data_IF_396622557535
#
_entry.id   IF_396622557535
#
_cell.length_a   1.000
_cell.length_b   1.000
_cell.length_c   1.000
_cell.angle_alpha   90.00
_cell.angle_beta   90.00
_cell.angle_gamma   90.00
#
_symmetry.space_group_name_H-M   'P 1'
#
loop_
_entity.id
_entity.type
_entity.pdbx_description
1 polymer ?
#
# COMPACT_ATOMS: atom_id res chain seq x y z
N UNK A 1 1.70 -7.42 20.91
CA UNK A 1 0.81 -7.61 19.55
C UNK A 1 0.26 -6.33 19.22
N UNK A 2 0.57 -5.21 18.33
CA UNK A 2 -0.07 -4.08 17.63
C UNK A 2 -1.70 -4.26 16.95
N UNK A 3 -1.55 -5.31 16.19
CA UNK A 3 -2.75 -5.79 15.22
C UNK A 3 -2.98 -6.87 15.71
N UNK A 4 -4.20 -6.91 16.15
CA UNK A 4 -4.90 -8.65 16.85
C UNK A 4 -6.19 -8.91 15.69
N UNK A 5 -5.37 -9.20 14.80
CA UNK A 5 -6.42 -9.31 13.94
C UNK A 5 -7.67 -10.22 14.15
N UNK A 6 -7.04 -11.65 14.87
CA UNK A 6 -8.37 -12.79 15.30
C UNK A 6 -9.02 -12.15 15.92
N UNK A 7 -8.69 -11.18 16.80
CA UNK A 7 -9.85 -10.82 17.86
C UNK A 7 -11.14 -10.04 17.30
N UNK A 8 -10.85 -9.09 16.22
CA UNK A 8 -11.15 -7.84 15.16
C UNK A 8 -12.04 -8.45 14.30
N UNK A 9 -11.47 -9.72 13.77
CA UNK A 9 -12.46 -10.94 12.85
C UNK A 9 -12.46 -12.19 12.84
N UNK A 10 -13.59 -12.16 13.95
CA UNK A 10 -14.27 -13.59 14.75
C UNK A 10 -14.56 -14.49 13.43
N UNK A 11 -14.52 -15.75 13.16
CA UNK A 11 -14.61 -16.59 11.91
C UNK A 11 -13.87 -17.40 10.95
N UNK A 12 -13.03 -16.16 10.91
CA UNK A 12 -11.88 -16.10 9.94
C UNK A 12 -10.48 -16.47 10.18
N UNK A 13 -10.08 -17.71 9.56
CA UNK A 13 -8.58 -18.11 9.71
C UNK A 13 -7.19 -17.31 9.94
N UNK A 14 -7.22 -16.92 11.00
CA UNK A 14 -6.09 -15.84 11.32
C UNK A 14 -4.98 -16.80 12.39
N UNK A 15 -3.55 -16.53 12.39
CA UNK A 15 -2.32 -16.98 12.74
C UNK A 15 -1.59 -15.96 12.96
N UNK A 16 -1.47 -15.40 14.47
CA UNK A 16 -0.81 -14.10 14.62
C UNK A 16 0.54 -15.06 15.48
N UNK A 17 1.70 -14.57 14.69
CA UNK A 17 3.42 -14.80 15.43
C UNK A 17 3.54 -13.67 16.30
N UNK A 18 4.13 -14.10 17.29
CA UNK A 18 5.26 -13.21 18.15
C UNK A 18 6.29 -13.59 17.64
N UNK A 19 7.27 -12.91 16.73
CA UNK A 19 8.65 -13.05 16.50
C UNK A 19 9.67 -12.32 17.27
N UNK A 20 10.87 -12.92 17.73
CA UNK A 20 12.01 -12.80 18.55
C UNK A 20 13.43 -13.14 17.82
N UNK A 21 14.03 -12.02 17.29
CA UNK A 21 15.21 -11.94 16.53
C UNK A 21 15.99 -13.41 16.96
N UNK A 22 16.37 -13.31 18.64
CA UNK A 22 16.56 -14.32 19.21
C UNK A 22 16.69 -15.77 19.29
N UNK A 23 15.04 -16.50 18.68
CA UNK A 23 14.63 -17.45 18.97
C UNK A 23 14.11 -17.89 17.67
N UNK A 24 13.27 -16.92 17.12
CA UNK A 24 12.44 -17.01 16.32
C UNK A 24 12.69 -16.01 15.18
N UNK A 25 13.12 -15.93 14.30
CA UNK A 25 13.54 -15.00 13.09
C UNK A 25 12.11 -14.43 12.04
N UNK A 26 12.44 -13.24 11.87
CA UNK A 26 11.58 -12.93 10.52
C UNK A 26 11.62 -13.92 9.66
N UNK A 27 12.81 -14.11 9.07
CA UNK A 27 12.87 -15.54 7.92
C UNK A 27 12.41 -16.31 8.29
N UNK A 28 12.55 -17.23 9.84
CA UNK A 28 11.94 -18.47 9.89
C UNK A 28 10.12 -18.15 9.79
N UNK A 29 10.05 -17.41 10.04
CA UNK A 29 8.44 -16.81 10.63
C UNK A 29 7.47 -16.67 9.34
N UNK A 30 8.43 -16.29 8.35
CA UNK A 30 7.63 -15.92 6.63
C UNK A 30 8.01 -17.33 6.37
N UNK A 31 8.86 -17.72 6.20
CA UNK A 31 8.94 -19.25 5.54
C UNK A 31 7.51 -20.01 6.64
N UNK A 32 7.27 -20.25 7.22
CA UNK A 32 6.89 -21.10 8.18
C UNK A 32 5.35 -20.67 7.77
N UNK A 33 4.91 -19.10 7.52
CA UNK A 33 3.98 -18.81 7.26
C UNK A 33 3.81 -19.37 5.50
N UNK A 34 4.48 -19.50 4.81
CA UNK A 34 4.57 -19.74 3.31
C UNK A 34 4.00 -21.42 3.58
N UNK A 35 4.55 -21.62 4.08
CA UNK A 35 4.16 -23.59 4.48
C UNK A 35 2.85 -24.03 4.53
N UNK A 36 2.08 -23.06 5.20
CA UNK A 36 0.69 -22.80 5.62
C UNK A 36 -0.20 -22.32 4.43
N UNK A 37 0.19 -22.32 3.12
CA UNK A 37 -0.29 -21.65 1.57
C UNK A 37 -1.49 -20.75 2.52
N UNK A 38 -0.88 -19.29 2.88
CA UNK A 38 -2.02 -18.49 3.65
C UNK A 38 -2.17 -17.11 2.41
N UNK A 39 -3.16 -16.68 2.58
CA UNK A 39 -3.78 -16.00 1.05
C UNK A 39 -3.33 -14.33 1.11
N UNK A 40 -2.71 -14.20 2.67
CA UNK A 40 -2.21 -12.94 3.19
C UNK A 40 -0.96 -13.52 3.90
N UNK A 41 0.36 -12.45 4.18
CA UNK A 41 1.14 -12.71 5.20
C UNK A 41 0.73 -10.74 5.62
N UNK A 42 0.70 -10.42 6.98
CA UNK A 42 0.42 -9.27 7.50
C UNK A 42 2.06 -8.89 7.76
N UNK A 43 2.76 -7.60 7.92
CA UNK A 43 3.96 -7.58 8.88
C UNK A 43 3.23 -6.34 9.63
N UNK A 44 3.45 -6.00 10.88
CA UNK A 44 2.40 -4.55 11.38
C UNK A 44 3.29 -3.75 11.08
N UNK A 45 5.10 -3.49 11.09
CA UNK A 45 5.53 -2.56 10.53
C UNK A 45 7.04 -3.19 9.93
N UNK A 46 7.30 -2.58 8.81
CA UNK A 46 8.77 -2.60 8.32
C UNK A 46 9.55 -1.61 8.44
N UNK A 47 10.96 -1.86 9.23
CA UNK A 47 11.90 -0.96 9.85
C UNK A 47 13.30 -1.38 8.94
N UNK A 48 13.51 -2.67 8.59
CA UNK A 48 15.01 -3.02 8.49
C UNK A 48 14.64 -4.42 7.55
N UNK A 49 15.70 -5.43 7.43
CA UNK A 49 16.01 -6.29 6.68
C UNK A 49 14.87 -7.57 6.27
N UNK A 50 13.69 -7.49 7.08
CA UNK A 50 13.02 -8.23 7.40
C UNK A 50 11.91 -7.75 5.92
N UNK A 51 11.61 -6.93 5.57
CA UNK A 51 11.37 -6.07 4.34
C UNK A 51 11.25 -7.18 2.94
N UNK A 52 13.17 -7.41 2.91
CA UNK A 52 13.51 -8.85 1.92
C UNK A 52 12.25 -10.01 1.82
N UNK A 53 11.97 -10.69 3.26
CA UNK A 53 11.16 -11.68 3.14
C UNK A 53 9.83 -11.56 2.96
N UNK A 54 9.33 -10.39 3.37
CA UNK A 54 7.63 -9.76 3.14
C UNK A 54 7.70 -9.64 1.26
N UNK A 55 8.99 -9.15 0.28
CA UNK A 55 8.77 -8.72 -0.95
C UNK A 55 8.70 -9.61 -1.78
N UNK A 56 9.61 -11.73 -0.79
CA UNK A 56 9.87 -12.63 -1.67
C UNK A 56 8.53 -12.71 -1.47
N UNK A 57 7.66 -13.09 -0.28
CA UNK A 57 6.28 -13.96 -0.21
C UNK A 57 5.43 -13.16 -1.10
N UNK A 58 5.50 -11.73 -1.40
CA UNK A 58 4.36 -11.28 -1.71
C UNK A 58 5.15 -11.71 -4.03
N UNK A 59 5.67 -11.78 -4.04
CA UNK A 59 6.43 -12.21 -5.20
C UNK A 59 5.96 -13.59 -5.81
N UNK A 60 5.62 -14.26 -4.80
CA UNK A 60 5.23 -15.40 -5.25
C UNK A 60 3.88 -15.44 -5.70
N UNK A 61 3.02 -14.71 -5.65
CA UNK A 61 1.25 -14.48 -4.98
C UNK A 61 0.64 -14.44 -4.02
N UNK A 62 1.29 -14.43 -2.64
CA UNK A 62 0.76 -14.13 -1.90
C UNK A 62 0.26 -12.50 -1.37
N UNK A 63 -0.83 -12.28 -1.56
CA UNK A 63 -0.88 -11.18 -0.62
C UNK A 63 -0.72 -10.35 0.52
N UNK A 64 -0.47 -9.07 0.54
CA UNK A 64 0.08 -8.48 2.00
C UNK A 64 0.02 -7.17 1.93
N UNK A 65 0.24 -6.68 3.50
CA UNK A 65 0.21 -5.20 4.00
C UNK A 65 1.08 -5.30 4.95
N UNK A 66 2.34 -4.06 4.86
CA UNK A 66 2.76 -4.08 5.79
C UNK A 66 2.55 -2.04 6.60
N UNK A 67 2.98 -1.42 7.29
CA UNK A 67 3.14 -0.09 7.34
C UNK A 67 4.39 0.47 7.74
N UNK A 68 4.95 1.17 7.34
CA UNK A 68 6.59 2.28 7.41
C UNK A 68 6.48 3.69 7.59
N UNK A 69 7.60 4.26 8.20
CA UNK A 69 7.26 5.23 8.37
C UNK A 69 8.13 6.10 7.00
N UNK A 70 7.15 7.19 6.44
CA UNK A 70 7.64 7.98 5.23
C UNK A 70 6.80 9.07 5.47
N UNK A 71 7.01 10.33 4.90
CA UNK A 71 6.32 11.49 4.73
C UNK A 71 5.91 11.81 3.39
N UNK A 72 5.91 11.26 2.47
CA UNK A 72 5.31 11.49 1.03
C UNK A 72 5.02 9.71 0.78
N UNK A 73 4.11 9.19 -0.10
CA UNK A 73 3.74 7.77 -0.45
C UNK A 73 4.98 7.65 -1.52
N UNK A 74 5.45 8.71 -2.78
CA UNK A 74 6.25 8.07 -3.50
C UNK A 74 7.21 7.51 -3.31
N UNK A 75 7.95 8.06 -1.60
CA UNK A 75 9.06 7.62 -1.36
C UNK A 75 8.96 6.60 -0.34
N UNK A 76 8.03 5.60 -0.48
CA UNK A 76 7.72 4.44 -0.08
C UNK A 76 8.96 3.37 -1.24
N UNK A 77 8.97 3.42 -2.45
CA UNK A 77 10.11 2.51 -2.76
C UNK A 77 11.47 2.74 -2.04
N UNK A 78 12.39 3.68 -2.27
CA UNK A 78 12.99 4.04 -1.59
C UNK A 78 13.61 3.56 -0.14
N UNK A 79 12.64 4.38 0.39
CA UNK A 79 12.41 3.42 1.88
C UNK A 79 13.10 2.01 2.02
N UNK A 80 11.97 1.28 1.20
CA UNK A 80 11.68 -0.16 1.42
C UNK A 80 13.46 -0.77 0.94
N UNK A 81 13.77 0.04 -0.57
CA UNK A 81 15.32 0.13 -0.86
C UNK A 81 16.51 0.11 0.21
N UNK A 82 16.50 1.09 0.89
CA UNK A 82 17.03 1.58 2.02
C UNK A 82 17.06 0.31 2.92
N UNK A 83 16.09 -0.18 2.93
CA UNK A 83 16.07 -1.33 4.09
C UNK A 83 16.82 -2.27 3.43
N UNK A 84 16.92 -2.44 2.44
CA UNK A 84 17.60 -4.28 1.72
C UNK A 84 19.25 -4.12 2.42
N UNK A 85 19.72 -3.52 2.68
CA UNK A 85 21.22 -3.23 2.80
C UNK A 85 22.30 -3.17 2.13
N UNK A 86 21.58 -4.24 0.69
CA UNK A 86 22.41 -4.57 -0.70
C UNK A 86 22.34 -3.75 -1.91
N UNK A 87 23.32 -2.97 -1.92
CA UNK A 87 23.22 -1.92 -3.49
C UNK A 87 23.57 -2.77 -4.60
N UNK A 88 24.27 -4.22 -4.47
CA UNK A 88 24.05 -5.03 -5.07
C UNK A 88 22.70 -5.37 -6.36
N UNK A 89 22.97 -4.66 -7.42
CA UNK A 89 21.88 -4.13 -8.99
C UNK A 89 20.72 -3.88 -8.04
N UNK A 90 21.06 -2.70 -7.62
CA UNK A 90 20.08 -1.74 -7.27
C UNK A 90 18.93 -1.47 -8.08
N UNK A 91 18.67 -1.04 -9.18
CA UNK A 91 17.95 -0.80 -10.56
C UNK A 91 16.84 -2.35 -10.58
N UNK A 92 17.69 -3.68 -10.63
CA UNK A 92 17.11 -4.62 -10.31
C UNK A 92 15.64 -4.91 -9.36
N UNK A 93 16.19 -4.26 -7.99
CA UNK A 93 15.86 -4.39 -6.91
C UNK A 93 14.33 -3.26 -7.05
N UNK A 94 14.89 -2.46 -7.11
CA UNK A 94 14.12 -1.55 -7.27
C UNK A 94 12.67 -1.60 -8.54
N UNK A 95 12.78 -2.15 -9.41
CA UNK A 95 11.97 -3.15 -10.15
C UNK A 95 11.38 -4.42 -9.30
N UNK A 96 11.85 -4.86 -9.04
CA UNK A 96 11.04 -5.91 -7.49
C UNK A 96 10.30 -5.33 -6.83
N UNK A 97 10.35 -4.17 -5.98
CA UNK A 97 9.37 -3.20 -5.04
C UNK A 97 8.48 -3.50 -5.49
N UNK A 98 8.41 -2.20 -7.11
CA UNK A 98 7.36 -1.69 -8.01
C UNK A 98 6.50 -2.89 -8.50
N UNK A 99 7.04 -3.92 -9.00
CA UNK A 99 6.31 -5.43 -9.28
C UNK A 99 5.18 -5.67 -7.86
N UNK A 100 6.12 -5.48 -6.64
CA UNK A 100 5.42 -6.09 -5.25
C UNK A 100 4.28 -5.32 -4.99
N UNK A 101 4.28 -3.91 -5.31
CA UNK A 101 3.85 -2.74 -4.52
C UNK A 101 2.67 -2.83 -5.67
N UNK A 102 1.38 -2.43 -5.27
CA UNK A 102 0.17 -2.16 -5.76
C UNK A 102 -0.53 -0.72 -4.98
N UNK A 103 -0.23 -0.47 -3.72
CA UNK A 103 -0.98 0.75 -3.48
C UNK A 103 -0.08 1.55 -2.16
N UNK A 104 0.04 2.41 -2.14
CA UNK A 104 0.48 2.90 -1.23
C UNK A 104 -0.38 3.78 -0.36
N UNK A 105 -0.81 4.36 0.72
CA UNK A 105 -1.50 5.09 1.78
C UNK A 105 -0.81 5.58 2.82
N UNK A 106 -0.71 7.07 2.75
CA UNK A 106 -0.23 8.12 3.59
C UNK A 106 -1.59 8.32 4.51
N UNK A 107 -1.03 8.27 5.72
CA UNK A 107 -2.47 8.57 6.92
C UNK A 107 -1.68 9.54 8.30
N UNK A 108 -2.41 10.54 8.06
CA UNK A 108 -2.20 12.18 8.50
C UNK A 108 -2.99 12.17 10.24
N UNK A 109 -2.69 13.19 10.95
CA UNK A 109 -3.25 13.35 12.18
C UNK A 109 -3.41 15.37 11.98
N UNK A 110 -4.87 15.15 12.12
CA UNK A 110 -5.35 16.57 11.91
C UNK A 110 -5.82 16.97 13.56
N UNK A 111 -5.69 18.15 14.09
CA UNK A 111 -6.70 18.79 15.39
C UNK A 111 -7.56 19.92 14.77
N UNK A 112 -8.87 19.23 15.32
CA UNK A 112 -9.81 20.27 14.60
C UNK A 112 -9.89 21.71 15.58
N UNK A 113 -10.56 22.80 15.67
CA UNK A 113 -11.04 23.91 16.37
C UNK A 113 -11.01 23.21 17.70
N UNK A 114 -11.96 22.27 18.34
CA UNK A 114 -12.49 21.74 19.77
C UNK A 114 -10.95 20.84 19.91
N UNK A 115 -10.33 21.03 19.35
CA UNK A 115 -8.57 20.42 19.86
C UNK A 115 -8.95 18.81 19.68
N UNK A 116 -9.84 18.44 19.20
CA UNK A 116 -10.16 16.73 18.84
C UNK A 116 -9.25 16.33 17.83
N UNK A 117 -8.17 15.51 18.32
CA UNK A 117 -7.42 15.02 17.17
C UNK A 117 -8.08 13.67 16.18
N UNK A 118 -8.06 13.87 14.75
CA UNK A 118 -8.58 12.84 13.96
C UNK A 118 -7.69 12.60 13.16
N UNK A 119 -8.00 11.08 12.43
CA UNK A 119 -6.59 10.75 11.54
C UNK A 119 -7.46 10.87 9.91
N UNK A 120 -6.78 11.19 8.90
CA UNK A 120 -7.36 11.05 7.77
C UNK A 120 -6.29 10.85 6.78
N UNK A 121 -6.61 10.35 5.81
CA UNK A 121 -6.24 9.33 4.36
C UNK A 121 -5.64 11.42 3.78
N UNK A 122 -4.42 11.15 3.36
CA UNK A 122 -3.81 12.30 3.18
C UNK A 122 -3.21 11.88 1.58
N UNK A 123 -2.63 11.16 1.27
CA UNK A 123 -2.34 10.59 0.11
C UNK A 123 -2.89 9.24 -0.32
N UNK A 124 -3.05 9.26 -1.59
CA UNK A 124 -2.72 7.74 -2.25
C UNK A 124 -2.11 7.43 -3.40
N UNK A 125 -1.27 6.47 -3.47
CA UNK A 125 -1.24 6.42 -4.78
C UNK A 125 -1.13 5.01 -5.33
N UNK A 126 -0.71 4.43 -6.53
CA UNK A 126 -0.97 3.33 -7.39
C UNK A 126 0.83 2.84 -7.65
N UNK A 127 1.44 1.84 -7.11
CA UNK A 127 2.50 1.35 -8.06
C UNK A 127 2.45 0.67 -9.27
N UNK A 128 3.12 0.43 -10.18
CA UNK A 128 2.73 -0.34 -11.49
C UNK A 128 3.87 0.29 -12.53
N UNK A 129 4.19 -1.42 -12.74
CA UNK A 129 5.33 -1.06 -14.16
C UNK A 129 4.70 -1.26 -15.15
N UNK A 130 5.02 -0.40 -16.22
CA UNK A 130 4.77 -0.09 -17.56
C UNK A 130 5.76 -0.54 -18.48
N UNK A 131 5.94 -1.24 -19.92
CA UNK A 131 6.57 -1.13 -20.73
C UNK A 131 8.34 -0.58 -19.95
N UNK A 132 8.43 -1.78 -19.06
CA UNK A 132 9.95 -2.40 -18.37
C UNK A 132 10.16 -0.48 -17.72
N UNK A 133 9.35 0.24 -17.64
CA UNK A 133 8.85 1.39 -16.16
C UNK A 133 8.78 1.70 -15.28
N UNK A 134 9.12 2.06 -14.37
CA UNK A 134 8.09 2.14 -13.03
C UNK A 134 7.56 3.46 -12.79
N UNK A 135 6.26 3.49 -12.77
CA UNK A 135 5.34 4.49 -12.47
C UNK A 135 4.88 4.57 -10.64
N UNK A 136 4.30 5.74 -10.59
CA UNK A 136 3.85 6.06 -9.68
C UNK A 136 2.55 7.18 -9.65
N UNK A 137 1.53 6.88 -9.96
CA UNK A 137 -0.39 7.02 -10.36
C UNK A 137 -0.58 7.62 -8.76
N UNK A 138 -0.40 9.33 -8.14
CA UNK A 138 -1.12 9.80 -7.69
C UNK A 138 -2.57 9.70 -7.84
N UNK A 139 -3.38 9.51 -6.68
CA UNK A 139 -4.97 9.24 -6.47
C UNK A 139 -5.36 10.53 -6.29
N UNK A 140 -5.05 10.44 -4.32
CA UNK A 140 -5.22 11.13 -3.14
C UNK A 140 -3.87 12.10 -3.23
N UNK A 141 -3.81 13.13 -3.27
CA UNK A 141 -2.76 14.10 -2.49
C UNK A 141 -3.74 15.54 -1.57
N UNK A 142 -2.93 15.50 -0.34
CA UNK A 142 -3.60 16.04 0.53
C UNK A 142 -4.84 16.69 0.65
N UNK A 143 -5.47 15.20 0.77
CA UNK A 143 -6.56 14.84 1.35
C UNK A 143 -7.45 14.87 -0.02
N UNK A 144 -7.01 15.03 -0.96
CA UNK A 144 -8.33 15.60 -2.21
C UNK A 144 -7.69 14.65 -3.64
N UNK A 145 -8.99 14.20 -4.33
CA UNK A 145 -8.90 13.46 -5.24
C UNK A 145 -8.03 14.40 -6.53
N UNK A 146 -7.03 13.44 -7.00
CA UNK A 146 -6.20 14.73 -7.69
C UNK A 146 -6.71 14.14 -9.17
N UNK A 147 -7.10 13.25 -9.72
CA UNK A 147 -7.32 12.74 -10.59
C UNK A 147 -8.12 11.49 -11.15
N UNK A 148 -8.48 11.72 -12.09
CA UNK A 148 -9.58 10.48 -11.99
C UNK A 148 -9.46 9.45 -13.29
N UNK A 149 -8.57 9.64 -14.40
CA UNK A 149 -7.80 9.14 -15.63
C UNK A 149 -7.00 8.00 -14.76
N UNK A 150 -7.39 6.91 -14.52
CA UNK A 150 -7.20 5.96 -13.96
C UNK A 150 -6.23 5.25 -14.63
N UNK A 151 -4.96 4.93 -14.64
CA UNK A 151 -4.31 4.03 -16.11
C UNK A 151 -4.69 2.66 -16.37
N UNK A 152 -4.79 2.28 -17.44
CA UNK A 152 -5.76 0.96 -17.90
C UNK A 152 -4.77 -0.13 -17.47
N UNK A 153 -3.47 -0.33 -16.98
CA UNK A 153 -2.58 -1.34 -16.17
C UNK A 153 -3.38 -1.96 -15.05
N UNK A 154 -4.10 -0.62 -14.19
CA UNK A 154 -4.39 -0.26 -12.95
C UNK A 154 -5.78 -0.89 -12.66
N UNK A 155 -6.54 -0.35 -13.87
CA UNK A 155 -8.53 -0.81 -13.78
C UNK A 155 -8.26 -2.23 -14.54
N UNK A 156 -7.13 -3.03 -15.10
CA UNK A 156 -6.76 -4.28 -15.61
C UNK A 156 -6.63 -5.19 -14.28
N UNK A 157 -5.88 -4.47 -13.28
CA UNK A 157 -5.95 -5.47 -12.02
C UNK A 157 -7.09 -5.75 -11.25
N UNK A 158 -7.80 -4.95 -10.91
CA UNK A 158 -9.15 -4.38 -10.40
C UNK A 158 -9.91 -5.56 -10.96
N UNK A 159 -10.12 -5.54 -12.61
CA UNK A 159 -11.43 -6.76 -12.98
C UNK A 159 -10.82 -7.88 -13.07
N UNK A 160 -9.50 -7.87 -12.90
CA UNK A 160 -9.17 -9.61 -12.76
C UNK A 160 -9.24 -10.21 -11.30
N UNK A 161 -9.37 -9.38 -10.29
CA UNK A 161 -9.80 -9.84 -8.80
C UNK A 161 -11.44 -9.30 -8.85
N UNK A 162 -12.21 -9.22 -9.81
CA UNK A 162 -13.64 -8.89 -10.35
C UNK A 162 -14.10 -7.88 -9.71
N UNK A 163 -13.25 -7.05 -9.66
CA UNK A 163 -13.62 -5.49 -9.24
C UNK A 163 -14.15 -4.70 -10.76
N UNK A 164 -15.30 -4.77 -11.11
CA UNK A 164 -15.32 -4.37 -12.35
C UNK A 164 -15.59 -2.37 -12.00
N UNK A 165 -16.21 -1.85 -11.08
CA UNK A 165 -16.02 -0.81 -11.17
C UNK A 165 -15.45 -0.43 -9.25
N UNK A 166 -14.40 -0.13 -9.37
CA UNK A 166 -13.48 0.16 -8.33
C UNK A 166 -13.74 1.05 -7.06
N UNK A 167 -14.58 2.21 -8.31
CA UNK A 167 -14.67 4.01 -7.44
C UNK A 167 -16.21 4.44 -7.60
N UNK A 168 -16.83 3.12 -7.82
CA UNK A 168 -18.56 3.00 -7.75
C UNK A 168 -19.08 5.08 -8.29
N UNK A 169 -20.32 4.47 -8.47
CA UNK A 169 -20.94 5.64 -9.32
C UNK A 169 -20.92 7.17 -8.00
N UNK A 170 -20.62 6.88 -7.07
CA UNK A 170 -20.85 8.41 -5.93
C UNK A 170 -19.61 9.08 -5.99
N UNK A 171 -18.51 8.33 -6.30
CA UNK A 171 -17.04 9.00 -7.07
C UNK A 171 -17.18 9.38 -8.19
N UNK A 172 -17.67 8.83 -8.93
CA UNK A 172 -17.74 9.46 -10.75
C UNK A 172 -18.36 11.19 -10.20
N UNK A 173 -19.81 10.88 -9.34
CA UNK A 173 -20.58 12.08 -9.53
C UNK A 173 -19.93 12.98 -8.52
N UNK A 174 -19.37 12.62 -7.25
CA UNK A 174 -18.77 14.22 -6.79
C UNK A 174 -16.99 14.49 -7.40
N UNK A 175 -16.74 13.72 -8.17
CA UNK A 175 -16.23 14.23 -9.56
C UNK A 175 -16.44 15.48 -10.01
N UNK A 176 -17.56 14.84 -11.17
CA UNK A 176 -18.29 15.75 -12.42
C UNK A 176 -18.40 17.60 -11.37
N UNK A 177 -19.43 16.85 -9.98
CA UNK A 177 -19.59 18.01 -9.05
C UNK A 177 -18.14 19.18 -8.83
N UNK A 178 -17.07 18.63 -8.48
CA UNK A 178 -15.81 19.31 -8.47
C UNK A 178 -15.14 19.68 -9.74
N UNK A 179 -15.40 19.65 -10.99
CA UNK A 179 -15.26 19.69 -12.01
C UNK A 179 -15.66 21.23 -12.77
N UNK A 180 -17.08 21.09 -12.30
CA UNK A 180 -18.42 22.25 -12.73
C UNK A 180 -17.96 22.95 -11.98
N UNK A 181 -17.55 22.99 -10.84
CA UNK A 181 -17.19 23.71 -9.86
C UNK A 181 -15.61 24.93 -9.65
N UNK A 182 -14.80 23.91 -10.42
CA UNK A 182 -13.71 24.58 -10.93
C UNK A 182 -13.40 24.92 -12.34
N UNK A 183 -14.39 25.09 -13.05
CA UNK A 183 -14.72 25.45 -14.44
C UNK A 183 -15.38 27.07 -14.25
N UNK A 184 -16.10 26.88 -13.34
CA UNK A 184 -17.53 28.29 -13.23
C UNK A 184 -16.13 29.34 -12.17
N UNK A 185 -15.45 28.82 -11.57
CA UNK A 185 -14.04 29.62 -10.89
C UNK A 185 -12.99 30.32 -11.85
N UNK A 186 -12.87 29.38 -12.76
CA UNK A 186 -12.18 30.38 -13.95
C UNK A 186 -12.32 30.77 -14.93
N UNK A 187 -14.09 30.96 -15.05
CA UNK A 187 -14.49 32.34 -15.76
C UNK A 187 -15.23 32.98 -15.13
N UNK A 188 -15.12 33.21 -13.94
CA UNK A 188 -15.45 34.56 -13.44
C UNK A 188 -14.30 35.08 -12.73
#
# INVERSE_FOLDING_TARGET
>A
LEIRYAETNPGKDCIEMKVSEDVFGYSEAIKSCLRMNPKWIMLSEARSKEVKYLLQSWSTGVRGMTTLHTDDVRNIPDRILNMLESRVDAERMENDIYQALDVGILIRKRRNEDGVVYRYIDQVCFFYRENYTNHVFMLVSDGQIVTHDIPKVILRRFKREGVNEPFGESFVNEIRMNEAMMSEEREA
#
